data_IF_141787886922
#
_entry.id   IF_141787886922
#
_cell.length_a   1.000
_cell.length_b   1.000
_cell.length_c   1.000
_cell.angle_alpha   90.00
_cell.angle_beta   90.00
_cell.angle_gamma   90.00
#
_symmetry.space_group_name_H-M   'P 1'
#
loop_
_entity.id
_entity.type
_entity.pdbx_description
1 polymer ?
#
# COMPACT_ATOMS: atom_id res chain seq x y z
N UNK A 1 -3.21 -16.05 31.13
CA UNK A 1 -3.42 -16.56 32.72
C UNK A 1 -3.50 -17.85 32.95
N UNK A 2 -2.76 -18.93 33.69
CA UNK A 2 -2.92 -19.95 33.94
C UNK A 2 -4.29 -20.98 33.69
N UNK A 3 -5.45 -20.43 34.20
CA UNK A 3 -6.85 -20.70 34.11
C UNK A 3 -7.34 -20.87 32.66
N UNK A 4 -7.20 -19.40 31.84
CA UNK A 4 -7.12 -19.71 30.52
C UNK A 4 -6.18 -20.41 29.44
N UNK A 5 -5.01 -20.74 29.67
CA UNK A 5 -4.19 -21.90 29.30
C UNK A 5 -4.54 -23.07 29.54
N UNK A 6 -5.33 -23.44 30.20
CA UNK A 6 -6.33 -24.71 30.95
C UNK A 6 -7.69 -24.64 30.08
N UNK A 7 -8.32 -23.45 30.14
CA UNK A 7 -9.23 -23.72 29.08
C UNK A 7 -9.33 -24.06 28.10
N UNK A 8 -8.21 -23.65 27.29
CA UNK A 8 -7.37 -23.56 25.93
C UNK A 8 -7.08 -25.40 25.61
N UNK A 9 -6.59 -26.30 26.84
CA UNK A 9 -6.08 -27.36 26.36
C UNK A 9 -7.05 -28.42 26.69
N UNK A 10 -8.20 -27.84 27.29
CA UNK A 10 -9.74 -28.73 27.37
C UNK A 10 -10.47 -28.36 25.72
N UNK A 11 -10.51 -27.46 25.43
CA UNK A 11 -11.25 -27.06 24.09
C UNK A 11 -10.15 -27.94 22.89
N UNK A 12 -9.05 -27.90 23.28
CA UNK A 12 -8.14 -29.01 22.08
C UNK A 12 -8.02 -30.33 22.62
N UNK A 13 -8.62 -30.96 23.33
CA UNK A 13 -9.18 -32.52 23.46
C UNK A 13 -7.60 -32.97 23.87
N UNK A 14 -6.85 -32.67 25.08
CA UNK A 14 -6.08 -33.24 25.64
C UNK A 14 -6.02 -33.63 26.81
N UNK A 15 -7.00 -35.29 26.75
CA UNK A 15 -7.29 -35.70 27.81
C UNK A 15 -6.53 -36.09 29.08
N UNK A 16 -5.26 -35.60 29.58
CA UNK A 16 -4.53 -35.61 30.27
C UNK A 16 -4.68 -34.49 31.20
N UNK A 17 -5.90 -33.22 30.82
CA UNK A 17 -6.17 -32.14 31.64
C UNK A 17 -7.21 -32.29 32.24
N UNK A 18 -8.24 -33.49 32.15
CA UNK A 18 -10.15 -33.56 32.54
C UNK A 18 -9.74 -33.73 34.00
N UNK A 19 -8.72 -34.07 34.61
CA UNK A 19 -8.60 -34.63 36.11
C UNK A 19 -8.14 -33.43 37.27
N UNK A 20 -7.09 -32.15 36.63
CA UNK A 20 -6.46 -31.06 37.29
C UNK A 20 -7.81 -30.15 37.58
N UNK A 21 -7.61 -29.89 39.21
CA UNK A 21 -8.67 -29.08 39.86
C UNK A 21 -7.59 -27.86 39.94
N UNK A 22 -8.50 -26.77 39.86
CA UNK A 22 -7.09 -24.96 40.07
C UNK A 22 -6.38 -25.13 41.12
N UNK A 23 -6.59 -26.02 42.56
CA UNK A 23 -5.10 -26.27 43.19
C UNK A 23 -4.06 -27.33 43.14
N UNK A 24 -4.29 -27.70 42.31
CA UNK A 24 -3.42 -28.63 41.84
C UNK A 24 -2.76 -28.42 40.32
N UNK A 25 -3.13 -27.44 39.90
CA UNK A 25 -2.48 -27.38 38.75
C UNK A 25 -0.86 -26.82 37.83
N UNK A 26 -0.52 -27.71 37.69
CA UNK A 26 1.29 -28.15 37.32
C UNK A 26 1.35 -27.61 36.19
N UNK A 27 0.84 -26.29 35.21
CA UNK A 27 1.27 -25.83 34.40
C UNK A 27 1.85 -24.47 34.91
N UNK A 28 2.71 -24.25 34.31
CA UNK A 28 3.25 -22.73 34.62
C UNK A 28 2.49 -21.52 34.13
N UNK A 29 2.63 -20.17 34.40
CA UNK A 29 2.35 -18.58 33.97
C UNK A 29 2.38 -18.94 32.62
N UNK A 30 1.93 -18.71 31.54
CA UNK A 30 2.08 -18.37 29.98
C UNK A 30 1.48 -16.97 30.14
N UNK A 31 2.12 -15.92 29.54
CA UNK A 31 2.03 -14.48 29.16
C UNK A 31 2.23 -14.59 27.70
N UNK A 32 1.55 -14.33 26.69
CA UNK A 32 1.41 -13.78 25.31
C UNK A 32 1.69 -12.22 25.21
N UNK A 33 2.75 -12.62 24.79
CA UNK A 33 3.53 -11.14 24.22
C UNK A 33 2.95 -10.90 22.47
N UNK A 34 2.26 -9.65 22.30
CA UNK A 34 2.23 -9.37 20.89
C UNK A 34 3.55 -8.42 20.67
N UNK A 35 3.90 -8.59 19.01
CA UNK A 35 5.30 -7.87 18.64
C UNK A 35 4.33 -6.98 17.28
N UNK A 36 4.87 -6.35 17.11
CA UNK A 36 4.59 -5.17 16.16
C UNK A 36 5.50 -5.38 15.00
N UNK A 37 6.32 -5.94 15.30
CA UNK A 37 7.95 -5.86 14.31
C UNK A 37 8.29 -7.44 14.51
N UNK A 38 8.91 -8.61 13.53
CA UNK A 38 9.25 -9.43 13.55
C UNK A 38 11.02 -9.32 13.66
N UNK A 39 11.66 -7.93 13.12
CA UNK A 39 13.10 -7.87 13.68
C UNK A 39 12.93 -7.88 15.00
N UNK A 40 12.22 -6.81 15.69
CA UNK A 40 12.47 -6.40 16.97
C UNK A 40 11.63 -7.75 17.77
N UNK A 41 11.04 -8.62 17.68
CA UNK A 41 10.89 -9.61 18.06
C UNK A 41 11.98 -11.10 18.35
N UNK A 42 13.03 -10.72 17.60
CA UNK A 42 14.34 -11.64 17.70
C UNK A 42 15.38 -10.83 19.09
N UNK A 43 15.26 -9.46 19.25
CA UNK A 43 15.71 -9.25 20.55
C UNK A 43 15.17 -8.93 21.79
N UNK A 44 13.63 -9.51 21.36
CA UNK A 44 13.01 -9.60 22.56
C UNK A 44 12.99 -10.99 23.20
N UNK A 45 12.69 -11.29 22.25
CA UNK A 45 13.13 -13.32 22.78
C UNK A 45 14.52 -13.04 23.68
N UNK A 46 15.54 -12.84 23.09
CA UNK A 46 16.70 -12.59 23.32
C UNK A 46 16.97 -12.21 24.69
N UNK A 47 15.63 -11.22 25.23
CA UNK A 47 15.67 -10.31 26.57
C UNK A 47 14.83 -11.81 27.72
N UNK A 48 14.10 -11.83 27.00
CA UNK A 48 13.15 -12.30 27.59
C UNK A 48 13.73 -13.86 28.46
N UNK A 49 14.34 -14.43 27.10
CA UNK A 49 15.47 -15.75 27.87
C UNK A 49 16.09 -15.65 29.36
N UNK A 50 16.69 -14.91 28.74
CA UNK A 50 17.84 -14.18 29.91
C UNK A 50 17.45 -13.02 31.37
N UNK A 51 15.85 -13.43 31.59
CA UNK A 51 15.01 -12.89 33.10
C UNK A 51 15.11 -14.28 33.75
N UNK A 52 15.58 -13.67 34.72
CA UNK A 52 15.20 -14.52 36.45
C UNK A 52 13.61 -15.70 35.85
N UNK A 53 13.17 -16.56 35.93
CA UNK A 53 11.62 -16.45 35.96
C UNK A 53 10.89 -16.88 35.07
N UNK A 54 11.57 -17.01 33.78
CA UNK A 54 11.18 -17.64 32.48
C UNK A 54 11.92 -19.26 32.18
N UNK A 55 11.05 -20.27 32.34
CA UNK A 55 11.01 -21.64 32.47
C UNK A 55 11.64 -21.74 30.30
N UNK A 56 10.64 -21.21 30.03
CA UNK A 56 10.86 -21.88 28.44
C UNK A 56 9.58 -20.74 27.50
N UNK A 57 10.19 -20.25 26.31
CA UNK A 57 9.89 -19.08 25.19
C UNK A 57 10.03 -20.10 24.56
N UNK A 58 8.43 -20.19 24.32
CA UNK A 58 8.17 -20.52 22.79
C UNK A 58 7.72 -19.86 21.86
N UNK A 59 9.06 -19.53 20.75
CA UNK A 59 8.71 -18.27 19.77
C UNK A 59 8.13 -18.88 18.03
N UNK A 60 7.11 -18.52 17.62
CA UNK A 60 7.11 -18.85 16.18
C UNK A 60 7.64 -17.94 15.11
N UNK A 61 8.74 -17.64 15.77
CA UNK A 61 10.24 -17.33 14.75
C UNK A 61 10.18 -16.98 13.76
N UNK A 62 10.28 -17.83 13.45
CA UNK A 62 10.35 -18.70 11.44
C UNK A 62 9.44 -18.86 10.96
N UNK A 63 8.31 -18.92 11.24
CA UNK A 63 7.22 -18.40 10.94
C UNK A 63 6.86 -17.34 10.23
N UNK A 64 6.98 -16.15 11.35
CA UNK A 64 6.81 -15.28 11.10
C UNK A 64 8.08 -14.62 10.11
N UNK A 65 9.20 -14.90 10.16
CA UNK A 65 10.52 -14.14 9.22
C UNK A 65 9.85 -14.97 7.70
N UNK A 66 9.55 -16.58 8.06
CA UNK A 66 8.97 -16.69 6.38
C UNK A 66 8.53 -15.84 5.27
N UNK A 67 7.32 -15.32 6.58
CA UNK A 67 5.67 -14.30 5.78
C UNK A 67 7.08 -13.41 5.58
N UNK A 68 7.46 -12.50 6.26
CA UNK A 68 7.86 -11.52 6.24
C UNK A 68 9.03 -11.37 4.55
N UNK A 69 10.03 -12.50 4.85
CA UNK A 69 10.54 -12.24 3.51
C UNK A 69 9.61 -12.93 2.22
N UNK A 70 8.94 -13.15 2.44
CA UNK A 70 7.63 -13.56 0.84
C UNK A 70 7.11 -12.23 0.49
N UNK A 71 6.61 -11.76 1.82
CA UNK A 71 6.24 -9.80 2.02
C UNK A 71 7.16 -9.10 1.35
N UNK A 72 8.67 -8.84 1.28
CA UNK A 72 9.53 -8.14 1.23
C UNK A 72 9.82 -8.82 -0.05
N UNK A 73 9.59 -9.95 -0.56
CA UNK A 73 10.39 -10.25 -2.17
C UNK A 73 8.95 -9.69 -2.81
N UNK A 74 7.27 -10.12 -2.65
CA UNK A 74 6.85 -9.42 -2.83
C UNK A 74 6.34 -7.74 -3.26
N UNK A 75 6.87 -7.01 -2.22
CA UNK A 75 6.94 -5.56 -2.28
C UNK A 75 7.58 -5.28 -3.13
N UNK A 76 9.19 -6.07 -3.37
CA UNK A 76 10.22 -5.52 -4.32
C UNK A 76 9.55 -5.75 -5.75
N UNK A 77 9.10 -6.54 -6.01
CA UNK A 77 8.47 -7.20 -7.20
C UNK A 77 7.46 -5.78 -7.07
N UNK A 78 6.44 -5.65 -6.67
CA UNK A 78 5.63 -4.79 -6.87
C UNK A 78 6.27 -3.18 -7.05
N UNK A 79 7.38 -2.83 -6.91
CA UNK A 79 8.12 -1.38 -6.68
C UNK A 79 8.48 -1.62 -7.84
N UNK A 80 9.30 -2.19 -8.20
CA UNK A 80 9.82 -2.62 -9.68
C UNK A 80 8.41 -2.35 -10.89
N UNK A 81 7.78 -3.45 -11.06
CA UNK A 81 6.25 -3.04 -11.83
C UNK A 81 5.74 -1.71 -11.79
N UNK A 82 5.69 -1.35 -10.72
CA UNK A 82 4.70 0.34 -10.34
C UNK A 82 6.15 1.29 -10.80
N UNK A 83 7.21 1.52 -10.69
CA UNK A 83 8.37 2.24 -11.73
C UNK A 83 8.25 1.88 -12.97
N UNK A 84 7.70 0.45 -13.79
CA UNK A 84 7.98 0.24 -15.25
C UNK A 84 6.63 1.17 -15.72
N UNK A 85 4.71 1.27 -14.84
CA UNK A 85 4.31 1.06 -15.25
C UNK A 85 3.65 2.73 -15.10
N UNK A 86 4.68 3.27 -13.96
CA UNK A 86 4.59 5.29 -14.43
C UNK A 86 5.24 5.44 -15.24
N UNK A 87 6.44 4.60 -15.94
CA UNK A 87 7.09 5.10 -17.07
C UNK A 87 6.62 4.93 -18.37
N UNK A 88 5.76 3.83 -18.44
CA UNK A 88 4.75 3.68 -19.53
C UNK A 88 3.67 4.86 -19.24
N UNK A 89 3.21 5.12 -18.33
CA UNK A 89 1.66 6.68 -18.06
C UNK A 89 2.55 7.82 -18.61
N UNK A 90 3.90 8.09 -18.01
CA UNK A 90 4.51 9.51 -18.49
C UNK A 90 4.61 9.00 -19.87
N UNK A 91 4.93 8.26 -20.81
CA UNK A 91 5.06 8.06 -22.53
C UNK A 91 3.82 8.19 -23.02
N UNK A 92 2.63 7.37 -22.72
CA UNK A 92 1.34 7.91 -23.33
C UNK A 92 0.64 9.25 -22.96
N UNK A 93 0.91 9.57 -21.40
CA UNK A 93 0.92 11.66 -21.34
C UNK A 93 1.28 12.13 -22.48
N UNK A 94 2.95 11.88 -22.12
CA UNK A 94 3.71 12.83 -22.99
C UNK A 94 2.91 12.96 -24.74
N UNK A 95 3.10 11.88 -25.16
CA UNK A 95 2.86 11.34 -26.44
C UNK A 95 1.35 12.06 -27.16
N UNK A 96 0.36 12.21 -26.11
CA UNK A 96 -0.56 12.72 -25.85
C UNK A 96 -0.97 14.57 -26.20
N UNK A 97 -0.03 14.44 -25.42
CA UNK A 97 -0.01 16.08 -24.91
C UNK A 97 0.96 16.82 -26.59
N UNK A 98 1.78 15.94 -27.27
CA UNK A 98 2.32 16.17 -28.61
C UNK A 98 0.92 16.57 -29.74
N UNK A 99 0.79 15.75 -29.30
CA UNK A 99 -0.87 15.25 -30.44
C UNK A 99 -1.58 16.56 -30.56
N UNK A 100 -1.74 16.73 -29.37
CA UNK A 100 -2.50 17.99 -29.05
C UNK A 100 -2.15 19.07 -29.18
N UNK A 101 -0.98 19.09 -28.51
CA UNK A 101 -0.08 20.58 -28.94
C UNK A 101 0.21 20.92 -30.72
N UNK A 102 0.35 19.85 -31.43
CA UNK A 102 0.20 19.45 -33.34
C UNK A 102 -1.10 20.01 -33.69
N UNK A 103 -1.89 19.39 -33.42
CA UNK A 103 -3.43 19.51 -34.13
C UNK A 103 -3.48 21.38 -33.65
N UNK A 104 -3.47 21.96 -32.18
CA UNK A 104 -3.65 23.40 -32.22
C UNK A 104 -2.27 24.02 -32.35
N UNK A 105 -1.61 23.96 -33.07
CA UNK A 105 -0.02 24.56 -33.86
C UNK A 105 -0.17 26.25 -34.51
N UNK A 106 -2.18 26.17 -35.09
CA UNK A 106 -2.25 27.57 -35.64
C UNK A 106 -2.13 28.30 -34.73
N UNK A 107 -3.72 28.01 -33.62
CA UNK A 107 -4.22 28.91 -32.61
C UNK A 107 -2.15 29.31 -31.74
N UNK A 108 -1.31 28.47 -31.53
CA UNK A 108 -0.25 28.56 -30.76
C UNK A 108 0.70 29.94 -31.44
N UNK A 109 0.61 29.79 -33.00
CA UNK A 109 1.50 31.08 -33.59
C UNK A 109 0.89 32.09 -33.44
N UNK A 110 -0.79 32.19 -33.92
CA UNK A 110 -1.42 33.53 -33.49
C UNK A 110 -1.22 34.24 -32.03
N UNK A 111 -0.88 33.32 -31.27
CA UNK A 111 -1.19 33.80 -29.95
C UNK A 111 1.05 34.52 -29.70
N UNK A 112 1.65 33.88 -30.39
CA UNK A 112 3.07 34.22 -30.24
C UNK A 112 2.85 35.58 -30.61
N UNK A 113 2.29 35.41 -32.11
CA UNK A 113 2.64 37.19 -33.28
C UNK A 113 1.93 38.22 -31.81
N UNK A 114 0.88 37.66 -31.04
CA UNK A 114 0.37 39.14 -30.34
C UNK A 114 1.11 39.29 -28.65
N UNK A 115 2.58 38.09 -28.80
CA UNK A 115 3.31 38.92 -27.68
C UNK A 115 3.33 38.13 -26.33
N UNK A 116 2.42 36.64 -26.55
CA UNK A 116 2.62 36.26 -25.89
C UNK A 116 3.41 35.33 -24.97
N UNK A 117 3.93 35.45 -23.50
CA UNK A 117 5.12 34.75 -22.63
C UNK A 117 4.45 33.07 -23.00
N UNK A 118 5.71 32.25 -23.14
CA UNK A 118 5.84 30.88 -23.67
C UNK A 118 5.01 30.26 -22.60
N UNK A 119 5.27 30.93 -21.10
CA UNK A 119 3.97 30.23 -20.45
C UNK A 119 2.77 30.43 -20.13
N UNK A 120 2.05 31.38 -21.08
CA UNK A 120 0.82 31.56 -21.10
C UNK A 120 0.40 30.30 -22.38
N UNK A 121 1.39 30.40 -23.49
CA UNK A 121 1.45 29.48 -24.43
C UNK A 121 1.02 27.36 -24.28
N UNK A 122 1.91 27.57 -23.19
CA UNK A 122 2.13 26.29 -22.61
C UNK A 122 1.24 25.61 -21.22
N UNK A 123 0.77 26.58 -20.41
CA UNK A 123 -0.66 26.54 -19.32
C UNK A 123 -1.35 25.54 -19.74
N UNK A 124 -1.95 25.62 -20.94
CA UNK A 124 -3.56 25.19 -21.13
C UNK A 124 -3.17 23.90 -21.30
N UNK A 125 -1.75 23.18 -21.92
CA UNK A 125 -1.53 21.78 -21.99
C UNK A 125 -1.01 21.32 -20.55
N UNK A 126 -0.72 22.00 -20.07
CA UNK A 126 -0.39 21.50 -18.24
C UNK A 126 -2.00 21.21 -17.64
N UNK A 127 -2.86 22.24 -17.91
CA UNK A 127 -3.86 22.13 -17.38
C UNK A 127 -4.87 20.81 -17.69
N UNK A 128 -4.42 20.21 -18.71
CA UNK A 128 -4.96 19.16 -19.75
C UNK A 128 -4.27 18.07 -19.08
N UNK A 129 -2.90 17.98 -19.12
CA UNK A 129 -2.66 17.00 -18.36
C UNK A 129 -2.48 16.79 -17.02
N UNK A 130 -3.07 17.71 -16.00
CA UNK A 130 -3.25 17.58 -15.05
C UNK A 130 -4.81 17.04 -14.78
N UNK A 131 -5.29 17.11 -15.55
CA UNK A 131 -7.08 16.82 -15.51
C UNK A 131 -7.29 15.56 -16.03
N UNK A 132 -6.38 15.03 -17.01
CA UNK A 132 -6.03 13.55 -16.81
C UNK A 132 -5.70 12.70 -16.11
N UNK A 133 -4.48 13.22 -15.58
CA UNK A 133 -3.70 12.37 -14.01
C UNK A 133 -4.81 12.08 -13.23
N UNK A 134 -5.65 13.60 -12.71
CA UNK A 134 -6.73 13.35 -12.03
C UNK A 134 -8.07 12.26 -11.80
N UNK A 135 -7.94 12.34 -13.77
CA UNK A 135 -9.33 10.88 -13.81
C UNK A 135 -8.68 9.89 -13.59
N UNK A 136 -7.36 9.77 -14.06
CA UNK A 136 -7.16 8.63 -14.43
C UNK A 136 -6.68 8.17 -12.78
N UNK A 137 -6.23 9.16 -11.44
CA UNK A 137 -6.57 8.38 -10.14
C UNK A 137 -7.93 8.08 -9.94
N UNK A 138 -8.73 9.13 -10.08
CA UNK A 138 -10.19 9.01 -9.74
C UNK A 138 -10.64 7.52 -9.94
N UNK A 139 -10.40 7.10 -11.66
CA UNK A 139 -10.92 5.86 -12.09
C UNK A 139 -9.53 4.89 -11.08
N UNK A 140 -8.69 4.71 -10.48
CA UNK A 140 -7.96 4.11 -9.91
C UNK A 140 -8.45 3.65 -8.49
N UNK A 141 -8.30 4.90 -8.26
CA UNK A 141 -9.09 4.62 -6.77
C UNK A 141 -10.96 3.82 -6.66
N UNK A 142 -11.57 4.15 -7.31
CA UNK A 142 -13.10 3.83 -7.70
C UNK A 142 -12.45 2.20 -8.18
N UNK A 143 -11.43 2.01 -8.54
CA UNK A 143 -11.27 0.43 -8.78
C UNK A 143 -10.97 -0.42 -7.59
N UNK A 144 -9.83 0.18 -7.20
CA UNK A 144 -9.13 -0.09 -5.80
C UNK A 144 -10.56 -0.15 -5.13
N UNK A 145 -11.22 0.47 -4.32
CA UNK A 145 -12.38 0.29 -3.54
C UNK A 145 -13.25 -1.02 -4.10
N UNK A 146 -13.54 -0.35 -5.54
CA UNK A 146 -14.66 -2.12 -5.66
C UNK A 146 -14.11 -2.81 -5.73
N UNK A 147 -12.69 -3.30 -5.88
CA UNK A 147 -12.15 -4.83 -5.74
C UNK A 147 -12.13 -4.82 -4.47
N UNK A 148 -11.54 -4.06 -3.33
CA UNK A 148 -11.10 -4.18 -1.87
C UNK A 148 -12.76 -4.61 -1.81
N UNK A 149 -14.10 -3.84 -1.56
CA UNK A 149 -15.30 -4.67 -1.31
C UNK A 149 -15.81 -6.38 -2.02
N UNK A 150 -15.79 -6.27 -2.95
CA UNK A 150 -16.13 -7.41 -3.47
C UNK A 150 -15.44 -8.81 -2.76
N UNK A 151 -13.74 -8.68 -2.94
CA UNK A 151 -13.08 -9.60 -2.51
C UNK A 151 -12.98 -10.05 -1.11
N UNK A 152 -12.62 -8.30 -0.67
CA UNK A 152 -12.64 -8.50 0.88
C UNK A 152 -13.82 -8.72 2.16
N UNK A 153 -14.89 -8.35 1.67
CA UNK A 153 -15.74 -8.05 2.11
C UNK A 153 -17.11 -9.24 1.85
N UNK A 154 -17.28 -9.42 0.09
CA UNK A 154 -18.06 -10.64 0.13
C UNK A 154 -17.30 -12.02 0.04
N UNK A 155 -16.11 -11.98 -0.52
CA UNK A 155 -15.57 -13.69 -0.80
C UNK A 155 -15.05 -13.71 1.14
N UNK A 156 -13.89 -12.95 1.39
CA UNK A 156 -13.27 -14.08 2.51
C UNK A 156 -14.03 -13.53 3.62
N UNK A 157 -14.90 -12.99 3.79
CA UNK A 157 -15.90 -12.70 5.10
C UNK A 157 -16.53 -14.24 5.44
N UNK A 158 -17.05 -15.29 4.21
CA UNK A 158 -17.58 -16.38 3.73
C UNK A 158 -16.61 -17.70 4.53
N UNK A 159 -15.03 -16.76 4.42
CA UNK A 159 -13.99 -17.77 4.99
C UNK A 159 -13.68 -17.55 6.55
N UNK A 160 -14.25 -16.61 7.39
CA UNK A 160 -14.16 -16.39 8.57
C UNK A 160 -13.18 -15.02 8.74
N UNK A 161 -12.32 -14.37 7.61
CA UNK A 161 -11.52 -13.55 7.45
C UNK A 161 -11.74 -12.24 7.35
N UNK A 162 -11.93 -11.71 9.25
CA UNK A 162 -12.83 -10.33 9.21
C UNK A 162 -11.39 -9.20 9.18
N UNK A 163 -11.19 -8.44 8.24
CA UNK A 163 -10.39 -7.52 7.60
C UNK A 163 -10.68 -6.14 8.57
N UNK A 164 -10.01 -5.15 8.59
CA UNK A 164 -10.24 -3.87 9.16
C UNK A 164 -11.30 -3.15 8.30
N UNK A 165 -12.24 -2.30 8.24
CA UNK A 165 -13.02 -1.23 7.24
C UNK A 165 -11.90 -0.56 6.25
N UNK A 166 -11.89 -0.56 5.53
CA UNK A 166 -11.34 0.16 4.09
C UNK A 166 -11.69 1.90 4.51
N UNK A 167 -13.16 1.74 4.66
CA UNK A 167 -13.51 2.97 4.94
C UNK A 167 -12.84 4.40 5.75
N UNK A 168 -11.63 4.26 7.31
CA UNK A 168 -10.76 4.57 8.01
C UNK A 168 -9.66 5.28 7.18
N UNK A 169 -9.19 4.19 6.05
CA UNK A 169 -8.32 5.05 5.70
C UNK A 169 -8.21 5.41 4.47
N UNK A 170 -9.26 5.26 3.56
CA UNK A 170 -10.15 5.58 1.98
C UNK A 170 -9.58 7.11 1.59
N UNK A 171 -10.02 8.09 2.67
CA UNK A 171 -9.65 9.31 2.59
C UNK A 171 -8.24 9.82 2.14
N UNK A 172 -7.68 9.55 3.18
CA UNK A 172 -5.75 9.06 3.61
C UNK A 172 -5.69 8.92 1.99
N UNK A 173 -6.10 7.49 0.93
CA UNK A 173 -5.58 6.97 0.11
C UNK A 173 -6.15 8.01 -1.38
N UNK A 174 -7.19 8.24 -1.30
CA UNK A 174 -7.66 9.22 -1.84
C UNK A 174 -7.10 10.36 -2.78
N UNK A 175 -6.85 11.20 -1.12
CA UNK A 175 -5.72 11.94 -1.26
C UNK A 175 -4.36 11.49 -2.11
N UNK A 176 -3.88 10.84 -1.63
CA UNK A 176 -2.37 9.83 -1.82
C UNK A 176 -2.38 9.90 -3.90
N UNK A 177 -3.72 9.03 -4.01
CA UNK A 177 -4.08 9.17 -5.47
C UNK A 177 -3.99 10.10 -6.43
N UNK A 178 -4.35 11.39 -5.63
CA UNK A 178 -5.05 12.36 -6.48
C UNK A 178 -3.68 12.89 -6.17
N UNK A 179 -2.74 13.13 -5.29
CA UNK A 179 -1.39 13.94 -5.37
C UNK A 179 -0.47 13.15 -6.19
N UNK A 180 -0.35 12.09 -6.41
CA UNK A 180 0.24 11.11 -7.60
C UNK A 180 -0.04 11.53 -9.17
N UNK A 181 -1.45 11.62 -9.04
CA UNK A 181 -1.94 11.27 -10.64
C UNK A 181 -1.70 12.97 -10.73
N UNK A 182 -2.10 13.99 -9.84
CA UNK A 182 -1.82 15.13 -10.52
C UNK A 182 -0.56 15.54 -10.88
N UNK A 183 0.62 15.35 -9.96
CA UNK A 183 1.80 14.78 -10.02
C UNK A 183 2.71 14.28 -11.29
N UNK A 184 1.86 13.46 -11.48
CA UNK A 184 2.67 12.57 -13.14
C UNK A 184 1.81 13.21 -14.11
N UNK A 185 1.14 13.62 -14.21
CA UNK A 185 0.19 14.57 -15.47
C UNK A 185 0.67 15.57 -15.20
N UNK A 186 1.00 16.67 -14.36
CA UNK A 186 1.75 18.42 -14.61
C UNK A 186 3.38 17.73 -15.27
N UNK A 187 3.80 16.85 -14.55
CA UNK A 187 5.42 16.41 -14.92
C UNK A 187 5.29 16.11 -16.77
N UNK A 188 4.61 15.07 -16.64
CA UNK A 188 4.42 14.52 -18.08
C UNK A 188 4.20 15.96 -18.81
N UNK A 189 3.16 16.37 -19.41
CA UNK A 189 2.43 17.26 -19.49
C UNK A 189 3.84 18.48 -20.00
N UNK A 190 4.81 19.04 -18.94
CA UNK A 190 5.25 20.09 -18.36
C UNK A 190 6.99 19.50 -19.36
N UNK A 191 6.97 18.21 -19.21
CA UNK A 191 8.41 17.82 -20.24
C UNK A 191 7.89 17.73 -21.46
N UNK A 192 6.78 17.11 -21.79
CA UNK A 192 6.41 17.07 -23.55
C UNK A 192 6.95 18.51 -23.91
N UNK A 193 6.02 19.46 -23.26
CA UNK A 193 5.71 21.03 -24.16
C UNK A 193 7.04 21.33 -24.00
N UNK A 194 7.95 21.55 -22.74
CA UNK A 194 9.65 22.32 -22.65
C UNK A 194 10.15 21.85 -23.51
N UNK A 195 9.75 20.26 -24.55
CA UNK A 195 10.88 19.73 -25.24
C UNK A 195 10.60 20.12 -26.67
N UNK A 196 9.42 20.41 -26.66
CA UNK A 196 8.87 21.19 -28.28
C UNK A 196 9.13 22.83 -28.53
N UNK A 197 9.60 23.27 -27.01
CA UNK A 197 10.06 24.88 -27.15
C UNK A 197 11.58 24.90 -27.64
N UNK A 198 12.07 23.97 -27.05
CA UNK A 198 13.89 24.06 -27.75
C UNK A 198 14.03 23.93 -28.91
N UNK A 199 13.43 23.35 -29.92
CA UNK A 199 13.29 23.09 -30.77
C UNK A 199 13.22 23.53 -32.36
N UNK A 200 12.71 25.16 -31.40
CA UNK A 200 12.46 26.16 -31.99
C UNK A 200 12.90 27.40 -31.92
#
# INVERSE_FOLDING_TARGET
SKEETLEQLRENGVEIVSNVTDETNPLPNTIEVTFADVASANTLVYQLEKLEGVTEVSDKLEVAQNIDRVKNGLTVVAVVLMGILLLVSLFVIMNTIKLTVFARREEIDIMRYVGSTGFFVTMPFITEGAFIGLLAAAAAFGLQYYIYTYVFVDILSDFGIFMNTFWHYAPLLAVAFAAVGLFTGVIASGLSVKRYSHER
#
